data_IF_517143937861
#
_entry.id   IF_517143937861
#
_cell.length_a   1.000
_cell.length_b   1.000
_cell.length_c   1.000
_cell.angle_alpha   90.00
_cell.angle_beta   90.00
_cell.angle_gamma   90.00
#
_symmetry.space_group_name_H-M   'P 1'
#
loop_
_entity.id
_entity.type
_entity.pdbx_description
1 polymer ?
#
# COMPACT_ATOMS: atom_id res chain seq x y z
N UNK A 1 -40.15 -16.23 20.91
CA UNK A 1 -39.99 -15.63 19.37
C UNK A 1 -40.01 -14.41 18.98
N UNK A 2 -38.91 -13.81 18.48
CA UNK A 2 -38.28 -14.27 17.74
C UNK A 2 -36.98 -12.92 17.65
N UNK A 3 -35.35 -13.33 17.84
CA UNK A 3 -34.31 -13.12 17.52
C UNK A 3 -34.03 -11.58 17.05
N UNK A 4 -33.14 -10.52 17.66
CA UNK A 4 -32.07 -9.56 16.94
C UNK A 4 -32.72 -8.04 16.74
N UNK A 5 -32.25 -7.71 18.25
CA UNK A 5 -31.89 -6.02 17.75
C UNK A 5 -29.82 -6.03 17.50
N UNK A 6 -29.43 -6.05 16.61
CA UNK A 6 -27.61 -6.66 16.45
C UNK A 6 -27.18 -5.18 16.81
N UNK A 7 -26.56 -5.51 17.67
CA UNK A 7 -25.61 -4.22 18.51
C UNK A 7 -24.61 -4.39 18.16
N UNK A 8 -24.29 -2.91 17.13
CA UNK A 8 -22.89 -2.72 16.50
C UNK A 8 -22.42 -1.43 17.72
N UNK A 9 -22.21 -2.25 18.54
CA UNK A 9 -21.24 -1.38 19.78
C UNK A 9 -19.65 -1.41 19.01
N UNK A 10 -19.50 -0.36 17.96
CA UNK A 10 -18.24 -0.30 17.87
C UNK A 10 -17.72 1.14 18.33
N UNK A 11 -17.52 0.98 19.32
CA UNK A 11 -16.58 2.19 20.25
C UNK A 11 -15.74 2.84 19.20
N UNK A 12 -16.28 4.89 19.74
CA UNK A 12 -15.79 5.65 19.40
C UNK A 12 -15.18 6.50 20.10
N UNK A 13 -13.61 5.07 20.31
CA UNK A 13 -12.31 5.53 20.96
C UNK A 13 -12.29 6.63 19.99
N UNK A 14 -12.71 8.26 20.47
CA UNK A 14 -11.06 9.15 20.01
C UNK A 14 -9.80 8.15 20.03
N UNK A 15 -9.17 8.27 18.73
CA UNK A 15 -8.15 7.33 18.64
C UNK A 15 -7.20 8.72 18.51
N UNK A 16 -6.61 9.53 19.28
CA UNK A 16 -5.46 10.32 19.12
C UNK A 16 -4.38 9.56 19.12
N UNK A 17 -4.33 9.22 18.13
CA UNK A 17 -3.06 8.23 17.55
C UNK A 17 -2.07 9.22 16.84
N UNK A 18 -1.19 10.15 18.04
CA UNK A 18 0.12 10.58 16.87
C UNK A 18 0.09 10.20 16.14
N UNK A 19 0.29 10.78 14.78
CA UNK A 19 0.16 10.53 13.60
C UNK A 19 1.70 9.79 12.75
N UNK A 20 2.14 9.51 13.76
CA UNK A 20 3.82 8.78 12.68
C UNK A 20 3.81 7.90 12.97
N UNK A 21 3.28 7.14 14.17
CA UNK A 21 3.38 5.58 14.31
C UNK A 21 2.05 4.52 13.26
N UNK A 22 1.20 5.18 12.43
CA UNK A 22 0.21 4.57 11.78
C UNK A 22 1.05 4.34 10.39
N UNK A 23 1.90 4.59 9.95
CA UNK A 23 3.07 4.45 8.98
C UNK A 23 3.36 3.12 8.75
N UNK A 24 3.23 2.04 9.26
CA UNK A 24 4.37 1.21 9.55
C UNK A 24 3.96 -0.43 9.73
N UNK A 25 4.12 -1.38 8.77
CA UNK A 25 3.98 -2.44 9.22
C UNK A 25 4.85 -3.25 9.33
N UNK A 26 4.57 -3.91 10.89
CA UNK A 26 5.89 -4.37 11.29
C UNK A 26 5.24 -6.51 10.81
N UNK A 27 6.63 -7.20 10.42
CA UNK A 27 6.81 -8.40 10.85
C UNK A 27 7.29 -9.36 9.09
N UNK A 28 7.79 -8.13 8.45
CA UNK A 28 8.40 -8.88 7.18
C UNK A 28 9.83 -8.53 6.61
N UNK A 29 9.94 -7.32 7.17
CA UNK A 29 11.54 -6.81 7.10
C UNK A 29 11.75 -6.21 8.14
N UNK A 30 13.20 -6.15 8.08
CA UNK A 30 14.19 -4.97 9.31
C UNK A 30 14.27 -4.17 8.85
N UNK A 31 13.85 -3.34 8.25
CA UNK A 31 13.24 -2.62 7.38
C UNK A 31 11.17 -1.84 7.60
N UNK A 32 11.42 -0.86 7.58
CA UNK A 32 9.82 -0.58 8.03
C UNK A 32 9.71 -0.45 6.19
N UNK A 33 7.76 -0.96 5.73
CA UNK A 33 7.64 -0.67 4.75
C UNK A 33 6.42 0.90 4.93
N UNK A 34 6.58 1.34 3.66
CA UNK A 34 5.43 2.26 3.65
C UNK A 34 4.22 1.61 3.22
N UNK A 35 3.10 2.79 4.19
CA UNK A 35 1.61 2.16 4.13
C UNK A 35 0.97 1.84 3.17
N UNK A 36 1.50 2.70 1.95
CA UNK A 36 1.22 2.79 0.01
C UNK A 36 2.11 1.81 -0.23
N UNK A 37 2.24 0.81 -1.00
CA UNK A 37 3.17 0.49 -1.84
C UNK A 37 2.76 0.73 -3.51
N UNK A 38 4.09 0.43 -4.53
CA UNK A 38 4.05 0.71 -5.80
C UNK A 38 3.99 -0.72 -6.58
N UNK A 39 2.43 -0.48 -7.30
CA UNK A 39 2.42 -1.93 -7.93
C UNK A 39 2.97 -2.07 -9.19
N UNK A 40 3.46 -2.93 -10.01
CA UNK A 40 4.22 -3.19 -11.49
C UNK A 40 3.96 -4.11 -12.10
N UNK A 41 2.72 -4.50 -11.80
CA UNK A 41 1.40 -5.54 -12.97
C UNK A 41 1.21 -4.88 -14.18
N UNK A 42 0.80 -3.53 -14.65
CA UNK A 42 0.25 -3.25 -15.70
C UNK A 42 1.25 -2.76 -16.84
N UNK A 43 0.86 -3.34 -18.26
CA UNK A 43 1.21 -2.89 -19.55
C UNK A 43 2.28 -3.68 -20.18
N UNK A 44 2.67 -3.62 -21.01
CA UNK A 44 3.47 -4.20 -21.37
C UNK A 44 4.98 -3.76 -21.41
N UNK A 45 6.17 -5.07 -21.37
CA UNK A 45 7.53 -5.18 -21.59
C UNK A 45 8.06 -3.98 -22.74
N UNK A 46 7.57 -2.68 -22.91
CA UNK A 46 7.82 -2.16 -23.65
C UNK A 46 8.55 -0.04 -23.01
N UNK A 47 9.28 0.14 -23.85
CA UNK A 47 9.97 1.31 -23.37
C UNK A 47 8.67 2.79 -22.83
N UNK A 48 8.11 2.59 -23.14
CA UNK A 48 7.13 3.86 -23.00
C UNK A 48 6.31 3.60 -21.96
N UNK A 49 5.57 2.22 -21.36
CA UNK A 49 5.54 1.55 -20.32
C UNK A 49 6.48 2.13 -19.28
N UNK A 50 7.82 1.72 -19.86
CA UNK A 50 8.87 2.02 -18.75
C UNK A 50 9.33 2.81 -18.72
N UNK A 51 9.01 4.07 -19.20
CA UNK A 51 9.44 5.37 -19.01
C UNK A 51 7.96 5.84 -18.00
N UNK A 52 6.73 5.39 -18.34
CA UNK A 52 6.13 5.78 -17.20
C UNK A 52 6.50 5.28 -15.55
N UNK A 53 6.61 4.04 -15.26
CA UNK A 53 7.43 3.35 -14.56
C UNK A 53 8.32 4.33 -13.92
N UNK A 54 8.95 4.85 -14.54
CA UNK A 54 10.19 5.28 -13.87
C UNK A 54 9.59 7.20 -13.21
N UNK A 55 8.61 7.32 -14.16
CA UNK A 55 7.86 8.98 -13.54
C UNK A 55 7.44 8.50 -12.47
N UNK A 56 6.54 7.20 -12.43
CA UNK A 56 5.76 6.79 -10.98
C UNK A 56 6.20 6.70 -10.06
N UNK A 57 7.72 5.92 -10.14
CA UNK A 57 8.70 5.38 -8.95
C UNK A 57 9.05 7.13 -8.63
N UNK A 58 9.51 7.90 -9.19
CA UNK A 58 10.43 9.23 -9.12
C UNK A 58 9.38 10.16 -7.91
N UNK A 59 7.83 9.77 -8.61
CA UNK A 59 6.48 10.67 -7.83
C UNK A 59 6.22 9.91 -6.29
N UNK A 60 6.58 8.57 -6.51
CA UNK A 60 6.17 7.92 -5.01
C UNK A 60 7.22 8.27 -4.22
N UNK A 61 9.05 8.11 -4.44
CA UNK A 61 9.57 8.88 -3.83
C UNK A 61 9.68 9.95 -2.84
N UNK A 62 9.39 11.18 -3.98
CA UNK A 62 8.69 12.25 -3.58
C UNK A 62 7.66 12.35 -2.72
N UNK A 63 6.93 11.73 -2.29
CA UNK A 63 5.74 11.87 -1.18
C UNK A 63 5.37 10.44 -0.82
N UNK A 64 7.34 9.75 0.01
CA UNK A 64 7.43 8.86 1.07
C UNK A 64 6.73 7.60 0.99
N UNK A 65 6.68 7.44 -0.88
CA UNK A 65 6.40 5.62 -0.74
C UNK A 65 7.68 4.75 -1.35
N UNK A 66 8.16 4.31 -0.58
CA UNK A 66 9.43 3.59 -0.74
C UNK A 66 8.98 1.68 -0.52
N UNK A 67 8.00 1.44 -0.41
CA UNK A 67 7.46 -0.05 -0.96
C UNK A 67 7.32 -0.39 -2.28
N UNK A 68 7.55 -0.87 -3.13
CA UNK A 68 7.57 -1.85 -4.26
C UNK A 68 6.91 -3.17 -4.14
N UNK A 69 5.78 -3.29 -5.24
CA UNK A 69 5.09 -4.78 -5.47
C UNK A 69 5.70 -5.39 -7.26
N UNK A 70 6.54 -6.11 -7.11
CA UNK A 70 6.93 -6.79 -8.36
C UNK A 70 6.65 -8.10 -8.60
N UNK A 71 6.68 -8.63 -9.40
CA UNK A 71 6.67 -10.31 -9.80
C UNK A 71 7.63 -11.08 -10.70
N UNK A 72 8.35 -11.80 -11.07
CA UNK A 72 8.88 -12.30 -12.19
C UNK A 72 7.90 -12.75 -13.79
N UNK A 73 6.83 -13.08 -12.88
CA UNK A 73 5.43 -13.07 -14.41
C UNK A 73 4.69 -11.86 -15.07
N UNK A 74 5.57 -10.37 -14.34
CA UNK A 74 4.78 -9.15 -14.25
C UNK A 74 5.28 -8.71 -16.12
N UNK A 75 4.29 -8.17 -16.90
CA UNK A 75 4.60 -8.14 -17.99
C UNK A 75 5.41 -9.00 -19.20
N UNK A 76 5.27 -9.81 -19.07
CA UNK A 76 6.39 -10.88 -19.87
C UNK A 76 5.82 -12.45 -19.12
N UNK A 77 4.60 -13.00 -19.68
CA UNK A 77 3.88 -14.10 -19.74
C UNK A 77 3.66 -13.85 -21.24
#
# INVERSE_FOLDING_TARGET
MIKSAVRYTAWIGIIKQTTDELMQIKGYSNKEMSRIALGTHLGDANDEVSASYRNAIKYAVQNGIYTIDGAINYRGM
#
